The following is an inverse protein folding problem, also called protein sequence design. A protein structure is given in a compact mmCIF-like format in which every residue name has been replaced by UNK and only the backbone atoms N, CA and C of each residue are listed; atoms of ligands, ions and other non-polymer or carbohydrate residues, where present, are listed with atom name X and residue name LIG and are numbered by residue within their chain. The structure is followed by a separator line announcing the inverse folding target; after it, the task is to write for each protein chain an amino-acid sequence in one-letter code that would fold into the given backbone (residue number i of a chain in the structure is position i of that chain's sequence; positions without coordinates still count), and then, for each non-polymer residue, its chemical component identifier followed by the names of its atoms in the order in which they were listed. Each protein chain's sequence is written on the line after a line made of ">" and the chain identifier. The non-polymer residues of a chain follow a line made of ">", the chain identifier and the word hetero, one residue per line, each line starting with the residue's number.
data_IF_824909229391
#
_entry.id   IF_824909229391
#
_cell.length_a   1.000
_cell.length_b   1.000
_cell.length_c   1.000
_cell.angle_alpha   90.00
_cell.angle_beta   90.00
_cell.angle_gamma   90.00
#
_symmetry.space_group_name_H-M   'P 1'
#
loop_
_entity.id
_entity.type
_entity.pdbx_description
1 polymer ?
#
# COMPACT_ATOMS: atom_id res chain seq x y z
N UNK A 1 -9.22 7.29 21.79
CA UNK A 1 -9.65 7.55 20.63
C UNK A 1 -8.86 6.68 20.11
N UNK A 2 -9.15 5.86 18.95
CA UNK A 2 -9.01 4.60 18.21
C UNK A 2 -8.26 5.35 16.70
N UNK A 3 -7.04 5.24 16.41
CA UNK A 3 -6.40 5.70 14.89
C UNK A 3 -6.87 4.60 14.40
N UNK A 4 -6.87 4.85 12.53
CA UNK A 4 -6.52 3.93 11.63
C UNK A 4 -5.33 3.81 11.20
N UNK A 5 -4.58 2.66 11.12
CA UNK A 5 -2.74 2.83 10.47
C UNK A 5 -3.41 2.48 8.79
N UNK A 6 -2.45 3.21 8.45
CA UNK A 6 -2.32 2.80 6.47
C UNK A 6 -0.87 2.42 6.82
N UNK A 7 -0.22 1.70 6.55
CA UNK A 7 1.36 0.78 6.50
C UNK A 7 1.19 0.76 5.14
N UNK A 8 2.22 1.37 4.21
CA UNK A 8 2.92 1.10 3.27
C UNK A 8 4.52 0.76 3.02
N UNK A 9 4.64 0.37 1.69
CA UNK A 9 6.23 0.96 1.83
C UNK A 9 6.58 1.52 -0.10
N UNK A 10 7.42 2.02 -0.44
CA UNK A 10 7.34 2.86 -1.51
C UNK A 10 8.06 1.41 -2.59
N UNK A 11 8.53 0.45 -2.40
CA UNK A 11 8.61 -0.35 -2.65
C UNK A 11 7.97 -1.58 -3.34
N UNK A 12 6.62 -1.29 -2.79
CA UNK A 12 6.00 -1.93 -3.33
C UNK A 12 5.08 -1.87 -4.84
N UNK A 13 5.90 -0.68 -5.40
CA UNK A 13 5.56 -0.17 -6.55
C UNK A 13 5.98 -0.40 -7.73
N UNK A 14 7.42 -1.15 -6.50
CA UNK A 14 8.36 -1.58 -7.94
C UNK A 14 8.51 -3.12 -8.46
N UNK A 15 7.04 -3.73 -7.86
CA UNK A 15 6.64 -5.00 -7.91
C UNK A 15 6.74 -5.26 -9.63
N UNK A 16 7.16 -6.60 -9.90
CA UNK A 16 6.96 -6.99 -11.29
C UNK A 16 7.01 -8.13 -11.52
N UNK A 17 5.93 -8.98 -12.50
CA UNK A 17 5.58 -10.00 -12.12
C UNK A 17 5.52 -10.76 -13.74
N UNK A 18 5.89 -9.81 -14.67
CA UNK A 18 5.95 -9.80 -16.20
C UNK A 18 4.78 -9.99 -16.77
N UNK A 19 4.72 -9.79 -17.89
CA UNK A 19 3.73 -9.31 -18.99
C UNK A 19 2.97 -10.90 -18.87
N UNK A 20 1.45 -10.71 -18.40
CA UNK A 20 0.32 -11.77 -17.96
C UNK A 20 0.00 -12.51 -16.85
N UNK A 21 0.95 -11.79 -16.13
CA UNK A 21 0.59 -11.67 -14.49
C UNK A 21 -0.56 -11.13 -14.46
N UNK A 22 -2.13 -11.64 -13.62
CA UNK A 22 -3.14 -10.61 -12.36
C UNK A 22 -2.30 -9.97 -11.58
N UNK A 23 -1.61 -10.31 -10.93
CA UNK A 23 -0.86 -9.34 -10.30
C UNK A 23 -0.10 -8.02 -10.59
N UNK A 24 -0.58 -7.17 -10.77
CA UNK A 24 0.58 -5.64 -10.91
C UNK A 24 0.41 -4.44 -9.77
N UNK A 25 1.42 -3.80 -9.79
CA UNK A 25 1.89 -2.58 -8.66
C UNK A 25 0.47 -1.57 -8.85
N UNK A 26 -0.17 -1.29 -10.14
CA UNK A 26 -0.90 -0.63 -10.70
C UNK A 26 -2.41 -1.02 -9.64
N UNK A 27 -2.55 -1.82 -9.02
CA UNK A 27 -3.48 -2.10 -8.05
C UNK A 27 -3.16 -0.89 -6.40
N UNK A 28 -2.31 -1.05 -6.24
CA UNK A 28 -1.94 -0.12 -5.05
C UNK A 28 -2.32 1.23 -5.12
N UNK A 29 -1.57 2.17 -6.62
CA UNK A 29 -1.99 3.25 -7.21
C UNK A 29 -3.48 3.50 -7.18
N UNK A 30 -4.02 2.68 -7.45
CA UNK A 30 -5.47 2.52 -7.92
C UNK A 30 -6.28 2.83 -6.45
N UNK A 31 -6.18 2.10 -5.38
CA UNK A 31 -6.83 1.83 -4.32
C UNK A 31 -6.45 3.22 -3.59
N UNK A 32 -5.08 4.00 -3.48
CA UNK A 32 -4.78 5.30 -2.94
C UNK A 32 -5.70 6.35 -3.41
N UNK A 33 -5.53 6.35 -4.83
CA UNK A 33 -6.54 7.41 -5.54
C UNK A 33 -8.07 7.29 -5.09
N UNK A 34 -8.37 6.13 -4.83
CA UNK A 34 -10.05 5.67 -4.36
C UNK A 34 -10.10 6.40 -2.68
N UNK A 35 -9.14 5.78 -2.62
CA UNK A 35 -9.26 6.48 -0.75
C UNK A 35 -9.45 8.46 -0.69
N UNK A 36 -8.43 8.76 -1.56
CA UNK A 36 -8.53 10.06 -1.56
C UNK A 36 -9.76 10.50 -2.51
N UNK A 37 -10.11 10.16 -3.28
CA UNK A 37 -11.61 10.05 -3.91
C UNK A 37 -12.72 10.06 -2.92
N UNK A 38 -13.07 9.40 -2.06
CA UNK A 38 -13.70 9.15 -1.15
C UNK A 38 -13.38 10.13 -0.04
N UNK A 39 -12.38 11.13 0.21
CA UNK A 39 -11.71 11.61 1.03
C UNK A 39 -11.80 10.75 2.55
N UNK A 40 -11.66 9.56 2.55
CA UNK A 40 -11.22 8.83 3.56
C UNK A 40 -9.71 8.96 4.01
N UNK A 41 -9.29 9.55 3.03
CA UNK A 41 -7.41 9.41 2.95
C UNK A 41 -7.09 10.38 4.40
N UNK A 42 -7.55 10.75 4.83
CA UNK A 42 -7.31 12.27 5.85
C UNK A 42 -7.80 11.32 6.92
N UNK A 43 -8.03 10.48 7.40
CA UNK A 43 -8.63 9.71 8.70
C UNK A 43 -7.43 8.69 8.94
N UNK A 44 -6.32 8.57 8.23
CA UNK A 44 -5.44 7.43 8.05
C UNK A 44 -4.23 8.31 8.95
N UNK A 45 -3.46 7.25 9.66
CA UNK A 45 -2.25 7.26 10.44
C UNK A 45 -1.35 6.80 9.54
N UNK A 46 -0.12 7.54 8.30
CA UNK A 46 0.42 6.81 7.67
C UNK A 46 1.71 6.42 7.85
N UNK A 47 2.41 5.04 7.64
CA UNK A 47 3.27 4.33 8.45
C UNK A 47 4.59 3.85 7.43
N UNK A 48 5.69 4.06 6.81
CA UNK A 48 6.37 3.18 6.10
C UNK A 48 6.37 1.93 6.92
N UNK A 49 6.56 0.60 6.16
CA UNK A 49 6.59 -0.55 6.88
C UNK A 49 8.37 -1.29 6.52
N UNK A 50 8.31 -1.27 7.63
CA UNK A 50 10.22 -2.29 7.86
C UNK A 50 10.31 -3.10 6.95
N UNK A 51 11.22 -3.45 6.19
CA UNK A 51 11.80 -4.95 6.02
C UNK A 51 11.79 -5.69 6.90
N UNK A 52 10.75 -6.54 6.39
CA UNK A 52 10.63 -7.91 7.37
C UNK A 52 12.06 -8.84 7.46
N UNK A 53 11.94 -9.18 8.89
CA UNK A 53 13.38 -10.66 8.80
C UNK A 53 12.64 -11.70 9.14
N UNK A 54 13.41 -12.34 8.83
CA UNK A 54 13.40 -14.05 8.72
C UNK A 54 13.31 -14.15 10.25
N UNK A 55 11.98 -14.51 10.20
CA UNK A 55 11.56 -15.17 11.82
C UNK A 55 11.96 -17.23 11.72
N UNK A 56 13.26 -17.50 12.39
CA UNK A 56 13.26 -18.96 12.94
C UNK A 56 12.83 -20.00 13.20
#
# INVERSE_FOLDING_TARGET
>A
MTSTAFITHRDCQLHDMGSYHPECPERLTAISDHMIAQGLDSYFAYHDAPLASFQH
#
